data_IF_659418746805
#
_entry.id   IF_659418746805
#
_cell.length_a   1.000
_cell.length_b   1.000
_cell.length_c   1.000
_cell.angle_alpha   90.00
_cell.angle_beta   90.00
_cell.angle_gamma   90.00
#
_symmetry.space_group_name_H-M   'P 1'
#
loop_
_entity.id
_entity.type
_entity.pdbx_description
1 polymer ?
#
# COMPACT_ATOMS: atom_id res chain seq x y z
N UNK A 1 -33.81 40.68 -5.52
CA UNK A 1 -32.24 41.41 -5.66
C UNK A 1 -31.53 39.86 -4.69
N UNK A 2 -30.09 40.20 -5.28
CA UNK A 2 -29.07 39.17 -5.18
C UNK A 2 -28.58 39.73 -3.58
N UNK A 3 -28.53 38.92 -2.92
CA UNK A 3 -28.05 39.03 -1.64
C UNK A 3 -26.21 38.72 -1.55
N UNK A 4 -25.86 39.69 -1.28
CA UNK A 4 -24.51 40.71 -1.05
C UNK A 4 -23.79 39.04 -0.11
N UNK A 5 -22.93 38.46 -0.55
CA UNK A 5 -21.57 37.94 0.46
C UNK A 5 -21.61 37.94 1.75
N UNK A 6 -20.98 39.24 2.12
CA UNK A 6 -21.03 39.92 3.76
C UNK A 6 -22.65 39.86 4.16
N UNK A 7 -23.15 39.95 3.61
CA UNK A 7 -25.07 39.64 4.31
C UNK A 7 -25.26 38.55 4.57
N UNK A 8 -24.78 37.54 3.72
CA UNK A 8 -25.26 35.87 4.03
C UNK A 8 -24.54 35.85 4.96
N UNK A 9 -22.68 35.82 5.07
CA UNK A 9 -21.99 35.91 5.92
C UNK A 9 -22.18 36.39 7.70
N UNK A 10 -23.10 37.89 7.65
CA UNK A 10 -23.58 38.21 8.67
C UNK A 10 -22.44 39.11 9.35
N UNK A 11 -21.74 40.01 8.12
CA UNK A 11 -20.49 41.05 8.59
C UNK A 11 -20.66 41.68 7.86
N UNK A 12 -19.83 42.53 8.33
CA UNK A 12 -19.76 44.49 7.48
C UNK A 12 -19.07 44.09 6.58
N UNK A 13 -19.75 44.79 5.30
CA UNK A 13 -19.04 44.80 4.05
C UNK A 13 -17.49 45.63 4.74
N UNK A 14 -16.75 45.05 3.67
CA UNK A 14 -15.20 44.91 3.96
C UNK A 14 -14.50 44.13 5.29
N UNK A 15 -15.22 43.78 6.31
CA UNK A 15 -14.92 42.69 7.58
C UNK A 15 -13.40 42.12 6.56
N UNK A 16 -12.73 42.32 7.48
CA UNK A 16 -11.54 41.67 7.90
C UNK A 16 -11.15 39.95 7.55
N UNK A 17 -10.30 39.85 6.88
CA UNK A 17 -10.28 37.97 6.68
C UNK A 17 -10.69 37.14 7.97
N UNK A 18 -10.09 38.11 9.19
CA UNK A 18 -10.02 36.75 10.45
C UNK A 18 -11.68 37.22 10.88
N UNK A 19 -12.29 38.29 10.14
CA UNK A 19 -13.91 38.41 10.79
C UNK A 19 -14.43 37.00 10.11
N UNK A 20 -14.18 37.74 8.88
CA UNK A 20 -14.61 36.56 7.56
C UNK A 20 -14.95 34.94 7.84
N UNK A 21 -13.74 34.52 8.59
CA UNK A 21 -13.48 33.43 8.36
C UNK A 21 -14.01 32.60 10.67
N UNK A 22 -13.93 33.59 11.21
CA UNK A 22 -15.00 33.51 12.17
C UNK A 22 -16.53 33.37 12.05
N UNK A 23 -16.81 34.21 11.55
CA UNK A 23 -18.74 33.98 10.99
C UNK A 23 -18.54 32.78 10.45
N UNK A 24 -17.88 32.57 9.38
CA UNK A 24 -17.96 31.07 8.27
C UNK A 24 -18.12 29.98 9.30
N UNK A 25 -17.05 29.90 10.56
CA UNK A 25 -17.15 29.33 11.06
C UNK A 25 -18.47 28.42 11.88
N UNK A 26 -18.94 29.83 12.22
CA UNK A 26 -20.00 29.86 13.40
C UNK A 26 -21.55 29.58 12.75
N UNK A 27 -21.50 29.87 11.48
CA UNK A 27 -22.43 29.53 10.86
C UNK A 27 -22.41 28.72 10.39
N UNK A 28 -21.35 27.65 9.65
CA UNK A 28 -21.01 26.41 8.92
C UNK A 28 -21.47 25.08 10.72
N UNK A 29 -20.89 25.52 11.72
CA UNK A 29 -21.04 24.62 13.04
C UNK A 29 -22.57 24.80 13.23
N UNK A 30 -23.54 26.17 12.85
CA UNK A 30 -25.03 26.03 13.19
C UNK A 30 -25.57 25.28 11.98
N UNK A 31 -25.47 25.62 10.59
CA UNK A 31 -26.09 24.67 9.86
C UNK A 31 -25.85 23.54 9.12
N UNK A 32 -24.98 22.89 9.81
CA UNK A 32 -24.00 21.53 9.28
C UNK A 32 -25.13 20.52 9.69
N UNK A 33 -25.09 19.50 8.61
CA UNK A 33 -26.27 18.85 8.79
C UNK A 33 -26.21 17.26 9.45
N UNK A 34 -25.25 17.42 9.75
CA UNK A 34 -25.06 16.32 11.38
C UNK A 34 -26.13 17.06 12.19
N UNK A 35 -26.18 18.31 12.63
CA UNK A 35 -26.57 18.73 13.70
C UNK A 35 -28.10 19.11 13.52
N UNK A 36 -28.57 18.54 12.51
CA UNK A 36 -30.01 18.78 11.46
C UNK A 36 -30.37 20.20 11.17
N UNK A 37 -28.95 20.94 10.51
CA UNK A 37 -29.17 22.05 9.94
C UNK A 37 -29.46 21.74 8.53
N UNK A 38 -29.87 23.49 7.68
CA UNK A 38 -30.54 23.42 6.56
C UNK A 38 -29.01 23.56 5.54
N UNK A 39 -29.36 22.48 5.12
CA UNK A 39 -28.28 22.01 3.29
C UNK A 39 -28.12 23.22 2.62
N UNK A 40 -29.25 24.12 2.34
CA UNK A 40 -29.07 25.03 1.60
C UNK A 40 -28.39 25.89 2.02
N UNK A 41 -29.01 26.67 3.60
CA UNK A 41 -27.92 27.67 3.81
C UNK A 41 -26.81 27.38 3.64
N UNK A 42 -26.38 26.40 4.79
CA UNK A 42 -25.09 25.88 4.40
C UNK A 42 -23.88 26.07 3.24
N UNK A 43 -25.12 25.31 2.31
CA UNK A 43 -24.23 26.00 0.79
C UNK A 43 -24.26 27.22 0.34
N UNK A 44 -25.17 28.44 0.68
CA UNK A 44 -25.11 29.26 0.63
C UNK A 44 -23.93 30.23 1.66
N UNK A 45 -23.46 29.39 2.64
CA UNK A 45 -22.85 29.93 3.61
C UNK A 45 -21.44 30.11 3.13
N UNK A 46 -21.03 28.25 2.62
CA UNK A 46 -20.06 28.17 1.95
C UNK A 46 -19.56 29.23 0.64
N UNK A 47 -20.47 29.12 0.12
CA UNK A 47 -20.63 29.65 -1.11
C UNK A 47 -20.06 31.43 -0.94
N UNK A 48 -20.52 32.09 -0.18
CA UNK A 48 -20.20 33.32 0.50
C UNK A 48 -19.29 33.65 0.93
N UNK A 49 -18.56 32.47 1.77
CA UNK A 49 -17.04 32.58 2.34
C UNK A 49 -16.02 32.46 1.32
N UNK A 50 -16.23 31.26 -0.04
CA UNK A 50 -15.38 30.93 -0.82
C UNK A 50 -15.30 32.51 -1.60
N UNK A 51 -16.51 33.11 -2.25
CA UNK A 51 -16.18 34.25 -3.02
C UNK A 51 -15.57 35.54 -2.28
N UNK A 52 -15.62 35.81 -0.95
CA UNK A 52 -14.85 36.63 -0.10
C UNK A 52 -13.55 36.47 -0.13
N UNK A 53 -13.02 35.54 0.31
CA UNK A 53 -11.95 35.28 -0.12
C UNK A 53 -11.28 35.49 -1.20
N UNK A 54 -11.91 35.25 -2.47
CA UNK A 54 -11.33 35.57 -3.69
C UNK A 54 -11.72 37.33 -3.70
N UNK A 55 -12.25 38.02 -3.01
CA UNK A 55 -12.71 39.31 -2.71
C UNK A 55 -14.33 39.84 -3.61
N UNK A 56 -15.17 38.88 -3.91
CA UNK A 56 -16.01 39.29 -4.50
C UNK A 56 -17.27 39.67 -3.63
N UNK A 57 -17.94 40.69 -3.58
CA UNK A 57 -19.03 41.02 -3.02
C UNK A 57 -20.20 40.56 -3.31
N UNK A 58 -20.27 40.17 -4.44
CA UNK A 58 -21.46 39.64 -4.78
C UNK A 58 -21.34 37.78 -5.45
N UNK A 59 -22.19 36.46 -5.53
CA UNK A 59 -21.81 35.68 -6.37
C UNK A 59 -21.79 35.41 -7.42
N UNK A 60 -21.56 34.39 -8.18
CA UNK A 60 -21.32 34.75 -9.64
C UNK A 60 -22.76 34.87 -10.64
N UNK A 61 -22.61 35.54 -11.39
CA UNK A 61 -23.79 35.50 -12.00
C UNK A 61 -24.56 33.96 -12.64
N UNK A 62 -25.74 33.87 -13.06
CA UNK A 62 -26.22 32.37 -13.85
C UNK A 62 -25.29 32.09 -15.06
N UNK A 63 -24.83 33.03 -15.56
CA UNK A 63 -24.08 32.70 -16.69
C UNK A 63 -22.95 32.70 -16.70
N UNK A 64 -21.85 33.30 -15.68
CA UNK A 64 -20.91 33.10 -15.37
C UNK A 64 -20.39 32.21 -14.78
N UNK A 65 -21.31 31.38 -14.02
CA UNK A 65 -21.50 29.98 -13.39
C UNK A 65 -21.66 29.22 -14.24
N UNK A 66 -22.76 29.05 -15.76
CA UNK A 66 -22.76 28.33 -17.00
C UNK A 66 -21.37 28.39 -17.31
N UNK A 67 -20.53 29.82 -17.74
CA UNK A 67 -19.65 29.92 -18.43
C UNK A 67 -18.43 28.81 -17.74
N UNK A 68 -18.14 29.50 -16.69
CA UNK A 68 -17.21 28.46 -15.82
C UNK A 68 -17.13 26.75 -15.90
N UNK A 69 -18.71 26.49 -15.68
CA UNK A 69 -19.09 25.27 -15.49
C UNK A 69 -18.42 24.41 -16.91
N UNK A 70 -19.16 24.77 -18.10
CA UNK A 70 -18.98 24.31 -18.89
C UNK A 70 -17.09 24.13 -19.36
N UNK A 71 -16.41 25.11 -18.99
CA UNK A 71 -15.37 25.40 -19.19
C UNK A 71 -14.51 24.31 -18.64
N UNK A 72 -14.78 24.21 -17.27
CA UNK A 72 -13.99 22.91 -16.49
C UNK A 72 -14.71 21.65 -16.60
N UNK A 73 -15.62 21.61 -17.21
CA UNK A 73 -16.22 20.47 -18.16
C UNK A 73 -15.92 20.34 -19.42
N UNK A 74 -15.21 20.66 -19.89
CA UNK A 74 -15.36 20.64 -21.24
C UNK A 74 -13.41 19.93 -21.56
N UNK A 75 -12.59 20.93 -20.34
CA UNK A 75 -11.13 20.87 -20.22
C UNK A 75 -10.94 19.15 -19.66
N UNK A 76 -11.77 18.60 -18.03
CA UNK A 76 -12.28 17.59 -17.95
C UNK A 76 -12.34 16.45 -18.77
N UNK A 77 -12.90 16.45 -19.52
CA UNK A 77 -13.98 15.21 -20.54
C UNK A 77 -12.45 15.55 -21.40
N UNK A 78 -12.22 16.07 -22.15
CA UNK A 78 -11.09 16.50 -23.12
C UNK A 78 -9.84 15.47 -22.20
N UNK A 79 -9.41 16.19 -21.26
CA UNK A 79 -7.99 14.98 -20.94
C UNK A 79 -8.75 13.56 -20.29
N UNK A 80 -9.84 13.16 -20.04
CA UNK A 80 -9.73 11.81 -20.04
C UNK A 80 -9.88 11.68 -21.19
N UNK A 81 -10.37 11.82 -22.10
CA UNK A 81 -10.76 10.94 -23.56
C UNK A 81 -9.57 10.80 -23.94
N UNK A 82 -8.49 11.72 -23.92
CA UNK A 82 -7.20 11.61 -24.55
C UNK A 82 -6.58 10.50 -24.23
N UNK A 83 -6.12 10.57 -22.02
CA UNK A 83 -6.08 9.57 -21.58
C UNK A 83 -6.71 8.51 -21.55
N UNK A 84 -7.76 8.10 -21.97
CA UNK A 84 -8.97 7.20 -22.84
C UNK A 84 -8.05 6.24 -23.91
N UNK A 85 -7.72 7.03 -24.96
CA UNK A 85 -7.25 6.67 -25.93
C UNK A 85 -6.18 5.91 -26.05
N UNK A 86 -5.09 7.27 -24.99
CA UNK A 86 -3.67 6.43 -24.87
C UNK A 86 -3.32 5.29 -24.38
N UNK A 87 -4.28 4.88 -23.21
CA UNK A 87 -4.19 3.55 -22.80
C UNK A 87 -4.86 2.60 -23.48
N UNK A 88 -5.66 2.43 -24.27
CA UNK A 88 -6.45 1.82 -25.61
C UNK A 88 -5.25 1.45 -26.16
N UNK A 89 -4.37 2.63 -27.02
CA UNK A 89 -3.30 1.97 -27.93
C UNK A 89 -2.55 1.36 -27.38
N UNK A 90 -1.71 1.66 -26.00
CA UNK A 90 -0.48 1.03 -25.37
C UNK A 90 -1.36 -0.06 -25.09
N UNK A 91 -2.19 -0.38 -24.90
CA UNK A 91 -2.91 -1.80 -24.14
C UNK A 91 -2.61 -2.74 -25.36
N UNK A 92 -3.12 -2.08 -26.68
CA UNK A 92 -3.27 -3.06 -28.47
C UNK A 92 -1.76 -3.01 -28.56
N UNK A 93 -0.69 -2.45 -28.12
CA UNK A 93 0.21 -2.68 -28.63
C UNK A 93 1.07 -3.41 -27.65
N UNK A 94 0.82 -3.42 -26.42
CA UNK A 94 1.36 -4.93 -25.35
C UNK A 94 0.65 -5.85 -26.23
N UNK A 95 -0.56 -6.32 -26.34
CA UNK A 95 -1.29 -7.49 -26.95
C UNK A 95 -0.57 -7.73 -28.29
N UNK A 96 -0.04 -7.08 -28.98
CA UNK A 96 1.16 -7.47 -30.30
C UNK A 96 2.30 -7.53 -29.89
N UNK A 97 3.14 -7.49 -28.27
CA UNK A 97 4.30 -7.65 -28.09
C UNK A 97 4.32 -8.92 -27.49
N UNK A 98 3.08 -9.34 -26.53
CA UNK A 98 2.43 -10.50 -26.00
C UNK A 98 2.55 -11.73 -26.97
N UNK A 99 1.76 -11.40 -28.20
CA UNK A 99 2.04 -12.25 -29.20
C UNK A 99 3.05 -12.32 -29.95
N UNK A 100 3.61 -11.45 -30.35
CA UNK A 100 5.21 -11.63 -30.68
C UNK A 100 6.65 -12.87 -29.76
N UNK A 101 6.62 -11.89 -28.81
CA UNK A 101 6.84 -12.77 -27.39
C UNK A 101 6.47 -14.11 -26.95
N UNK A 102 5.08 -14.21 -27.66
CA UNK A 102 4.98 -15.69 -27.40
C UNK A 102 5.39 -16.73 -28.55
N UNK A 103 5.10 -16.23 -29.54
CA UNK A 103 5.51 -16.79 -30.84
C UNK A 103 7.16 -17.45 -31.01
N UNK A 104 7.90 -16.30 -30.43
CA UNK A 104 9.20 -16.42 -30.29
C UNK A 104 9.83 -17.91 -29.22
N UNK A 105 8.45 -17.70 -28.04
CA UNK A 105 8.63 -19.11 -27.34
C UNK A 105 8.54 -20.36 -27.79
N UNK A 106 7.21 -20.30 -28.76
CA UNK A 106 6.82 -21.54 -29.63
C UNK A 106 7.85 -21.98 -30.62
N UNK A 107 8.87 -21.08 -31.08
CA UNK A 107 9.60 -21.37 -32.17
C UNK A 107 10.93 -21.66 -31.78
N UNK A 108 11.11 -21.40 -30.13
CA UNK A 108 12.40 -21.51 -29.70
C UNK A 108 13.40 -20.49 -30.44
N UNK A 109 13.27 -19.05 -30.54
CA UNK A 109 13.69 -18.08 -31.50
C UNK A 109 14.01 -17.19 -30.44
N UNK A 110 15.45 -16.07 -31.09
CA UNK A 110 15.52 -15.30 -30.51
C UNK A 110 15.25 -14.03 -31.10
N UNK A 111 15.14 -13.03 -30.62
CA UNK A 111 14.68 -11.60 -31.97
C UNK A 111 14.61 -10.54 -30.69
N UNK A 112 14.56 -9.42 -31.38
CA UNK A 112 14.23 -8.17 -30.73
C UNK A 112 13.20 -7.17 -31.53
N UNK A 113 12.34 -6.73 -30.75
CA UNK A 113 11.57 -5.45 -31.59
C UNK A 113 11.01 -4.55 -30.61
N UNK A 114 10.74 -3.05 -31.21
CA UNK A 114 10.42 -2.04 -30.27
C UNK A 114 8.60 -2.22 -30.82
N UNK A 115 8.64 -1.86 -29.64
CA UNK A 115 6.85 -1.47 -29.37
C UNK A 115 6.14 -0.42 -29.27
N UNK A 116 5.48 0.27 -29.28
CA UNK A 116 4.90 1.45 -28.99
C UNK A 116 5.24 3.25 -30.06
N UNK A 117 4.82 3.70 -29.73
CA UNK A 117 5.45 5.00 -30.97
C UNK A 117 6.47 6.06 -30.01
N UNK A 118 7.11 7.27 -30.45
CA UNK A 118 7.96 8.05 -29.68
C UNK A 118 6.44 8.96 -28.82
N UNK A 119 5.55 9.46 -29.47
CA UNK A 119 4.51 10.28 -28.83
C UNK A 119 3.93 9.72 -27.48
N UNK A 120 4.06 8.11 -27.37
CA UNK A 120 2.74 7.68 -26.36
C UNK A 120 4.28 6.52 -25.17
N UNK A 121 5.27 6.16 -25.81
CA UNK A 121 6.38 5.94 -25.49
C UNK A 121 6.44 4.53 -25.74
N UNK A 122 8.22 4.37 -26.20
CA UNK A 122 8.37 3.29 -26.65
C UNK A 122 9.35 2.37 -25.68
N UNK A 123 8.99 0.66 -26.01
CA UNK A 123 8.98 -0.09 -25.36
C UNK A 123 9.87 -1.42 -26.12
N UNK A 124 10.84 -1.90 -25.30
CA UNK A 124 12.21 -2.35 -26.42
C UNK A 124 11.80 -3.97 -25.79
N UNK A 125 11.60 -5.09 -26.65
CA UNK A 125 11.54 -6.44 -25.84
C UNK A 125 12.66 -7.01 -26.64
N UNK A 126 13.07 -7.77 -25.68
CA UNK A 126 14.86 -8.87 -26.65
C UNK A 126 13.81 -10.12 -25.89
N UNK A 127 13.60 -11.23 -26.71
CA UNK A 127 13.84 -12.53 -26.11
C UNK A 127 15.37 -13.06 -26.56
N UNK A 128 16.37 -13.18 -25.21
CA UNK A 128 17.52 -13.86 -25.67
C UNK A 128 17.77 -15.37 -26.00
N UNK A 129 18.98 -16.05 -26.10
CA UNK A 129 18.58 -17.22 -26.63
C UNK A 129 18.54 -18.68 -25.72
N UNK A 130 18.51 -17.45 -24.12
CA UNK A 130 18.08 -18.60 -22.64
C UNK A 130 16.28 -18.67 -22.74
N UNK A 131 15.89 -18.06 -23.24
CA UNK A 131 14.50 -17.49 -23.52
C UNK A 131 13.91 -16.55 -22.19
N UNK A 132 15.22 -16.08 -21.59
CA UNK A 132 14.71 -14.77 -20.64
C UNK A 132 14.13 -13.26 -22.14
N UNK A 133 13.14 -12.67 -21.30
CA UNK A 133 12.27 -11.71 -22.12
C UNK A 133 12.85 -10.31 -21.09
N UNK A 134 13.42 -9.91 -21.91
CA UNK A 134 13.92 -8.44 -21.66
C UNK A 134 13.10 -7.14 -21.89
N UNK A 135 12.83 -6.28 -20.98
CA UNK A 135 11.94 -4.97 -21.21
C UNK A 135 12.34 -4.50 -20.97
N UNK A 136 12.89 -2.96 -21.95
CA UNK A 136 13.12 -1.84 -21.94
C UNK A 136 11.93 -0.28 -22.19
N UNK A 137 12.13 0.05 -20.83
CA UNK A 137 10.93 1.54 -21.27
C UNK A 137 10.23 1.81 -20.22
N UNK A 138 9.39 2.62 -20.05
CA UNK A 138 8.16 2.56 -18.89
C UNK A 138 6.88 1.64 -19.49
N UNK A 139 6.50 1.02 -18.86
CA UNK A 139 5.13 -0.47 -18.98
C UNK A 139 4.25 0.35 -17.96
N UNK A 140 2.97 1.05 -18.91
CA UNK A 140 2.19 2.35 -18.52
C UNK A 140 0.66 1.72 -18.80
N UNK A 141 0.32 0.70 -19.27
CA UNK A 141 -0.46 -0.31 -19.41
C UNK A 141 -0.93 -1.56 -20.07
N UNK A 142 -1.57 -2.06 -20.28
CA UNK A 142 -2.02 -3.37 -20.88
C UNK A 142 -1.72 -4.52 -19.90
N UNK A 143 -2.01 -5.77 -20.75
CA UNK A 143 -1.48 -7.32 -20.07
C UNK A 143 -0.44 -7.69 -20.75
N UNK A 144 0.33 -8.69 -20.27
CA UNK A 144 2.00 -9.12 -20.50
C UNK A 144 1.51 -10.75 -19.77
N UNK A 145 1.28 -11.74 -20.96
CA UNK A 145 1.68 -13.35 -20.07
C UNK A 145 2.82 -13.19 -20.57
N UNK A 146 3.88 -14.00 -20.01
CA UNK A 146 4.90 -14.60 -21.66
C UNK A 146 5.45 -16.54 -20.23
N UNK A 147 6.03 -17.37 -20.96
CA UNK A 147 6.39 -18.37 -20.01
C UNK A 147 7.55 -18.13 -20.29
N UNK A 148 8.40 -17.69 -19.34
CA UNK A 148 10.12 -17.43 -19.14
C UNK A 148 10.41 -16.57 -18.54
N UNK A 149 11.84 -16.17 -18.22
CA UNK A 149 11.94 -15.44 -16.99
C UNK A 149 11.40 -13.90 -17.75
N UNK A 150 11.36 -12.97 -16.99
CA UNK A 150 11.27 -11.46 -17.42
C UNK A 150 12.54 -10.84 -16.82
N UNK A 151 12.94 -9.83 -17.42
CA UNK A 151 13.92 -8.79 -16.81
C UNK A 151 13.21 -7.45 -17.43
N UNK A 152 12.95 -6.49 -16.57
CA UNK A 152 12.49 -5.07 -16.57
C UNK A 152 13.38 -4.05 -16.20
N UNK A 153 13.76 -2.99 -17.34
CA UNK A 153 14.32 -2.03 -17.16
C UNK A 153 13.72 -0.70 -17.35
N UNK A 154 12.73 0.04 -16.62
CA UNK A 154 11.93 0.85 -16.58
C UNK A 154 10.62 0.72 -15.46
N UNK A 155 10.06 1.94 -15.37
CA UNK A 155 8.99 1.68 -14.22
C UNK A 155 8.01 0.85 -14.96
N UNK A 156 6.74 0.74 -13.79
CA UNK A 156 5.74 0.36 -13.95
C UNK A 156 4.74 0.49 -13.63
N UNK A 157 3.90 0.82 -14.12
CA UNK A 157 2.62 2.14 -13.32
C UNK A 157 1.13 1.03 -14.17
N UNK A 158 0.07 1.43 -13.87
CA UNK A 158 -1.44 1.35 -14.12
C UNK A 158 -1.69 2.45 -14.08
N UNK A 159 -2.95 2.75 -15.01
CA UNK A 159 -3.84 4.06 -15.60
C UNK A 159 -4.88 3.98 -14.17
N UNK A 160 -4.78 4.70 -13.12
CA UNK A 160 -5.70 4.91 -12.43
C UNK A 160 -7.35 5.12 -12.87
N UNK A 161 -7.06 5.85 -13.67
CA UNK A 161 -9.01 6.42 -14.56
C UNK A 161 -9.45 5.39 -15.54
N UNK A 162 -8.50 4.14 -15.74
CA UNK A 162 -9.18 3.15 -16.54
C UNK A 162 -9.56 1.66 -15.87
N UNK A 163 -10.24 1.40 -16.07
CA UNK A 163 -10.56 -0.31 -15.28
C UNK A 163 -10.21 -1.05 -16.71
N UNK A 164 -10.64 -0.97 -17.92
CA UNK A 164 -10.19 -1.99 -18.80
C UNK A 164 -8.36 -2.10 -19.22
N UNK A 165 -7.93 -1.21 -19.29
CA UNK A 165 -6.47 -1.18 -19.59
C UNK A 165 -5.62 -1.33 -18.30
N UNK A 166 -5.88 -1.77 -17.42
CA UNK A 166 -5.14 -2.08 -16.01
C UNK A 166 -3.14 -2.91 -16.46
N UNK A 167 -2.80 -2.56 -15.88
CA UNK A 167 -1.53 -3.28 -15.80
C UNK A 167 -0.95 -3.99 -15.32
N UNK A 168 -1.49 -5.36 -16.05
CA UNK A 168 -1.14 -6.93 -15.20
C UNK A 168 -0.11 -7.62 -16.48
N UNK A 169 1.03 -7.91 -15.43
CA UNK A 169 2.15 -8.92 -16.23
C UNK A 169 1.98 -10.03 -15.39
N UNK A 170 1.74 -11.68 -16.38
CA UNK A 170 1.85 -12.83 -15.61
C UNK A 170 3.05 -13.74 -16.04
N UNK A 171 3.75 -13.96 -15.27
CA UNK A 171 4.88 -15.19 -15.84
C UNK A 171 4.59 -16.20 -15.64
N UNK A 172 4.29 -17.35 -16.54
CA UNK A 172 3.80 -18.25 -15.90
C UNK A 172 4.93 -19.38 -15.49
N UNK A 173 6.30 -19.24 -15.71
CA UNK A 173 7.31 -19.86 -15.51
C UNK A 173 8.61 -18.95 -15.75
N UNK A 174 9.27 -18.94 -14.33
CA UNK A 174 10.49 -18.35 -14.29
C UNK A 174 10.45 -16.98 -13.07
N UNK A 175 11.10 -16.30 -13.51
CA UNK A 175 11.42 -14.99 -12.15
C UNK A 175 11.16 -14.18 -13.02
N UNK A 176 10.16 -13.06 -12.19
CA UNK A 176 10.34 -11.63 -12.80
C UNK A 176 10.94 -10.21 -12.33
N UNK A 177 12.00 -9.76 -12.35
CA UNK A 177 13.64 -9.03 -11.81
C UNK A 177 13.48 -7.64 -12.41
N UNK A 178 13.37 -6.52 -11.41
CA UNK A 178 14.09 -5.51 -12.39
C UNK A 178 15.29 -5.63 -12.16
N UNK A 179 16.03 -4.79 -13.31
CA UNK A 179 17.73 -4.91 -13.73
C UNK A 179 18.43 -4.12 -12.45
N UNK A 180 19.02 -4.91 -11.29
CA UNK A 180 20.12 -3.87 -10.63
C UNK A 180 18.84 -3.46 -9.66
N UNK A 181 17.83 -4.16 -9.00
CA UNK A 181 16.55 -3.77 -8.21
C UNK A 181 16.93 -2.69 -6.92
N UNK A 182 18.66 -3.15 -6.51
CA UNK A 182 18.98 -1.82 -5.46
C UNK A 182 19.59 -0.79 -5.94
N UNK A 183 19.74 -0.71 -7.34
CA UNK A 183 21.17 0.24 -7.63
C UNK A 183 20.08 1.23 -7.96
N UNK A 184 18.86 0.52 -8.98
CA UNK A 184 17.94 1.32 -9.76
C UNK A 184 16.78 2.19 -8.82
N UNK A 185 16.49 2.75 -9.85
CA UNK A 185 15.27 4.02 -9.38
C UNK A 185 13.87 3.30 -9.80
N UNK A 186 13.97 2.37 -9.98
CA UNK A 186 12.54 2.01 -11.00
C UNK A 186 11.35 1.68 -9.92
N UNK A 187 10.50 1.72 -10.13
CA UNK A 187 9.27 1.27 -9.18
C UNK A 187 8.26 0.46 -10.03
N UNK A 188 7.14 0.41 -9.29
CA UNK A 188 5.71 -0.40 -9.34
C UNK A 188 4.89 0.14 -9.03
N UNK A 189 4.18 0.96 -9.75
CA UNK A 189 2.93 1.75 -8.93
C UNK A 189 1.60 1.76 -9.28
N UNK A 190 0.42 2.78 -8.86
CA UNK A 190 -0.69 2.72 -9.07
C UNK A 190 -1.52 1.79 -9.10
N UNK A 191 -1.20 0.72 -8.66
CA UNK A 191 -2.66 -0.25 -9.19
C UNK A 191 -2.11 -1.59 -9.76
N UNK A 192 -0.57 -1.29 -10.68
CA UNK A 192 0.00 -2.44 -11.24
C UNK A 192 -0.14 -3.72 -10.44
N UNK A 193 -0.16 -4.59 -11.33
CA UNK A 193 -0.23 -6.21 -10.96
C UNK A 193 1.16 -7.30 -11.52
N UNK A 194 1.49 -7.75 -10.29
CA UNK A 194 2.84 -8.60 -11.17
C UNK A 194 2.37 -10.04 -10.59
N UNK A 195 2.61 -11.00 -11.58
CA UNK A 195 2.13 -12.31 -11.24
C UNK A 195 3.51 -13.11 -11.25
N UNK A 196 4.01 -13.83 -10.27
CA UNK A 196 5.12 -15.10 -11.18
C UNK A 196 4.01 -16.82 -10.55
N UNK A 197 4.02 -17.41 -11.57
CA UNK A 197 3.25 -18.58 -10.86
C UNK A 197 3.80 -19.69 -10.41
N UNK A 198 5.55 -19.96 -11.19
CA UNK A 198 6.26 -20.73 -10.71
C UNK A 198 7.63 -20.15 -11.20
N UNK A 199 7.94 -19.10 -9.87
CA UNK A 199 8.98 -18.22 -10.05
C UNK A 199 9.02 -16.95 -9.00
N UNK A 200 10.08 -16.19 -8.89
CA UNK A 200 10.30 -15.61 -7.37
C UNK A 200 9.84 -14.13 -7.99
N UNK A 201 9.41 -12.96 -7.71
CA UNK A 201 9.56 -11.64 -7.59
C UNK A 201 10.76 -10.20 -7.28
N UNK A 202 11.84 -10.07 -7.48
CA UNK A 202 12.58 -9.26 -7.23
C UNK A 202 12.32 -8.16 -7.81
N UNK A 203 12.29 -6.94 -7.05
CA UNK A 203 12.13 -5.62 -7.49
C UNK A 203 12.66 -4.59 -6.50
N UNK A 204 12.99 -3.64 -6.48
CA UNK A 204 13.45 -2.60 -5.66
C UNK A 204 11.94 -1.83 -5.08
N UNK A 205 11.77 -0.66 -5.56
CA UNK A 205 10.39 -0.01 -5.24
C UNK A 205 9.03 -0.40 -5.65
N UNK A 206 8.05 -0.47 -4.58
CA UNK A 206 6.65 -0.90 -4.50
C UNK A 206 5.78 0.31 -4.19
N UNK A 207 4.74 0.75 -4.64
CA UNK A 207 3.65 2.06 -4.13
C UNK A 207 2.59 1.79 -4.69
N UNK A 208 1.65 1.77 -3.86
CA UNK A 208 -0.26 2.16 -4.19
C UNK A 208 0.05 3.56 -4.03
N UNK A 209 -1.50 4.09 -4.25
CA UNK A 209 -2.16 5.04 -4.01
C UNK A 209 -3.77 4.94 -3.89
N UNK A 210 -3.67 5.94 -3.13
CA UNK A 210 -5.44 6.57 -2.54
C UNK A 210 -6.10 7.49 -3.28
N UNK A 211 -6.68 7.65 -4.23
CA UNK A 211 -7.22 9.27 -4.18
C UNK A 211 -8.79 9.47 -3.77
N UNK A 212 -8.56 10.69 -3.40
CA UNK A 212 -10.23 10.86 -2.91
C UNK A 212 -10.94 11.20 -4.27
N UNK A 213 -11.63 11.39 -3.88
CA UNK A 213 -13.01 11.48 -5.34
C UNK A 213 -14.29 11.67 -4.68
N UNK A 214 -14.96 12.59 -5.32
CA UNK A 214 -15.78 13.29 -4.68
C UNK A 214 -16.99 11.97 -4.26
N UNK A 215 -18.03 12.01 -3.55
CA UNK A 215 -18.76 10.55 -3.16
C UNK A 215 -19.93 10.42 -4.49
N UNK A 216 -19.55 9.32 -5.00
CA UNK A 216 -20.77 9.36 -6.08
C UNK A 216 -22.35 9.87 -6.08
N UNK A 217 -23.11 10.29 -4.78
CA UNK A 217 -24.13 10.27 -4.67
C UNK A 217 -24.29 12.04 -4.95
N UNK A 218 -23.06 12.51 -5.41
CA UNK A 218 -23.03 14.00 -5.80
C UNK A 218 -23.04 15.03 -4.17
N UNK A 219 -22.89 14.48 -3.33
CA UNK A 219 -23.34 15.48 -2.12
C UNK A 219 -22.29 15.76 -2.03
N UNK A 220 -21.91 17.47 -2.14
CA UNK A 220 -20.73 18.37 -2.10
C UNK A 220 -20.81 18.02 -0.27
N UNK A 221 -19.39 18.28 -0.52
CA UNK A 221 -18.36 18.12 1.19
C UNK A 221 -18.29 16.71 1.52
N UNK A 222 -18.84 15.70 1.04
CA UNK A 222 -18.50 13.93 1.19
C UNK A 222 -17.80 13.16 -0.08
N UNK A 223 -16.60 13.18 0.28
CA UNK A 223 -15.59 12.03 -0.21
C UNK A 223 -15.47 10.63 0.04
N UNK A 224 -14.86 9.59 -0.90
CA UNK A 224 -14.55 8.61 -1.03
C UNK A 224 -13.38 7.90 -1.43
N UNK A 225 -12.68 7.23 -0.43
CA UNK A 225 -11.58 7.13 -0.70
C UNK A 225 -11.42 5.93 -1.89
N UNK A 226 -11.04 6.11 -3.31
CA UNK A 226 -10.56 5.31 -4.58
C UNK A 226 -9.03 4.85 -4.38
N UNK A 227 -9.14 3.30 -3.79
CA UNK A 227 -8.29 2.51 -3.71
C UNK A 227 -7.41 2.12 -4.63
N UNK A 228 -5.90 1.98 -4.97
CA UNK A 228 -5.11 1.89 -6.29
C UNK A 228 -4.16 0.92 -6.01
N UNK A 229 -4.69 -0.37 -4.80
CA UNK A 229 -3.36 -1.37 -4.47
C UNK A 229 -2.76 -2.11 -5.63
N UNK A 230 -1.75 -1.82 -5.58
CA UNK A 230 -0.37 -2.59 -6.49
C UNK A 230 -0.04 -3.58 -5.68
N UNK A 231 -0.32 -4.89 -6.94
CA UNK A 231 0.07 -5.79 -6.21
C UNK A 231 1.32 -7.02 -6.86
N UNK A 232 1.58 -7.63 -6.16
CA UNK A 232 2.96 -8.62 -6.04
C UNK A 232 2.42 -9.96 -5.93
N UNK A 233 2.68 -10.98 -6.53
CA UNK A 233 1.91 -12.23 -6.55
C UNK A 233 2.77 -13.62 -7.03
N UNK A 234 3.33 -13.86 -5.74
CA UNK A 234 4.31 -15.21 -6.18
C UNK A 234 4.11 -16.60 -5.22
N UNK A 235 2.73 -17.17 -5.29
CA UNK A 235 2.28 -18.04 -4.60
C UNK A 235 3.12 -19.34 -4.02
N UNK A 236 4.01 -19.69 -4.83
CA UNK A 236 5.01 -20.44 -4.61
C UNK A 236 6.70 -20.24 -4.51
N UNK A 237 6.81 -18.82 -4.44
CA UNK A 237 8.22 -18.11 -4.78
C UNK A 237 8.16 -17.02 -3.70
N UNK A 238 9.26 -16.56 -4.05
CA UNK A 238 9.76 -15.28 -3.16
C UNK A 238 9.44 -13.84 -3.36
N UNK A 239 8.80 -12.93 -2.80
CA UNK A 239 8.96 -11.61 -3.06
C UNK A 239 10.13 -11.05 -2.32
N UNK A 240 10.94 -10.38 -3.08
CA UNK A 240 11.87 -9.33 -2.49
C UNK A 240 11.85 -8.05 -2.81
N UNK A 241 11.14 -7.28 -1.87
CA UNK A 241 11.49 -5.72 -2.00
C UNK A 241 12.25 -4.84 -1.14
N UNK A 242 12.40 -3.57 -1.55
CA UNK A 242 13.17 -2.66 -0.71
C UNK A 242 12.19 -1.87 -0.19
N UNK A 243 11.65 -0.40 -0.46
CA UNK A 243 10.42 0.09 0.25
C UNK A 243 9.37 -0.55 -1.04
N UNK A 244 8.42 -0.56 0.08
CA UNK A 244 6.95 -1.08 0.01
C UNK A 244 6.13 0.06 1.01
N UNK A 245 5.32 1.22 -0.01
CA UNK A 245 4.30 2.29 0.67
C UNK A 245 3.13 2.87 -0.10
N UNK A 246 2.27 3.14 0.56
CA UNK A 246 1.13 3.53 0.50
C UNK A 246 0.03 2.68 0.22
N UNK A 247 0.00 1.91 -0.19
CA UNK A 247 -1.42 0.88 -0.61
C UNK A 247 -0.47 -0.35 -1.16
N UNK A 248 0.06 -1.32 -0.78
CA UNK A 248 0.43 -2.87 -1.44
C UNK A 248 -0.34 -3.81 -0.91
N UNK A 249 -0.44 -4.64 -1.86
CA UNK A 249 -0.28 -6.17 -1.26
C UNK A 249 0.71 -7.20 -1.68
N UNK A 250 1.19 -7.61 -0.65
CA UNK A 250 2.24 -8.46 -0.89
C UNK A 250 1.85 -10.34 -0.52
N UNK A 251 1.71 -11.25 -1.67
CA UNK A 251 1.02 -12.52 -1.72
C UNK A 251 2.15 -13.39 -2.18
N UNK A 252 2.51 -14.27 -1.41
CA UNK A 252 3.53 -15.10 -1.84
C UNK A 252 3.71 -16.11 -0.94
N UNK A 253 4.71 -17.42 -1.03
CA UNK A 253 5.40 -18.53 0.15
C UNK A 253 6.23 -17.81 1.06
N UNK A 254 7.02 -16.54 0.56
CA UNK A 254 8.38 -15.86 1.21
C UNK A 254 8.06 -14.28 0.86
N UNK A 255 8.26 -13.61 2.04
CA UNK A 255 8.20 -12.30 1.47
C UNK A 255 9.89 -11.44 2.58
N UNK A 256 10.80 -11.21 1.37
CA UNK A 256 11.49 -10.11 1.98
C UNK A 256 11.68 -8.55 1.56
N UNK A 257 11.52 -7.75 2.85
CA UNK A 257 11.47 -6.78 2.60
C UNK A 257 12.32 -5.64 3.63
N UNK A 258 12.79 -4.29 2.76
CA UNK A 258 13.60 -3.45 3.59
C UNK A 258 12.76 -2.77 4.71
N UNK A 259 12.03 -1.76 4.03
CA UNK A 259 10.95 -1.33 4.60
C UNK A 259 9.76 -1.36 4.03
N UNK A 260 8.65 -1.15 4.91
CA UNK A 260 7.14 -0.86 4.83
C UNK A 260 6.51 -0.57 5.33
N UNK A 261 5.63 0.60 4.39
CA UNK A 261 5.05 2.17 5.08
C UNK A 261 3.90 2.34 4.28
N UNK A 262 2.70 2.77 5.27
CA UNK A 262 1.50 3.22 4.85
C UNK A 262 0.36 2.13 3.94
N UNK A 263 0.09 1.56 5.13
CA UNK A 263 -1.33 0.60 4.77
C UNK A 263 -0.88 -0.87 3.51
N UNK A 264 0.41 -1.29 3.55
CA UNK A 264 0.81 -2.31 3.01
C UNK A 264 0.45 -3.50 3.75
N UNK A 265 -0.04 -4.49 3.16
CA UNK A 265 -0.65 -5.94 2.89
C UNK A 265 0.07 -7.12 2.80
N UNK A 266 0.44 -7.98 3.94
CA UNK A 266 1.67 -9.07 3.87
C UNK A 266 0.89 -10.46 3.34
N UNK A 267 0.73 -11.11 2.97
CA UNK A 267 0.33 -12.82 3.06
C UNK A 267 1.88 -13.86 2.71
N UNK A 268 2.38 -14.33 3.72
CA UNK A 268 3.30 -15.27 3.57
C UNK A 268 3.56 -16.23 4.84
N UNK A 269 4.07 -17.36 4.58
CA UNK A 269 4.47 -18.38 5.28
C UNK A 269 5.84 -17.82 5.92
N UNK A 270 6.84 -17.29 5.23
CA UNK A 270 8.27 -16.65 5.59
C UNK A 270 8.50 -15.12 5.30
N UNK A 271 8.38 -14.23 6.46
CA UNK A 271 8.85 -13.00 6.47
C UNK A 271 9.48 -13.08 6.86
N UNK A 272 10.53 -11.94 6.20
CA UNK A 272 12.21 -11.25 6.67
C UNK A 272 12.03 -9.50 6.09
N UNK A 273 11.97 -9.02 7.79
CA UNK A 273 12.03 -7.75 7.45
C UNK A 273 13.10 -6.93 8.35
N UNK A 274 14.25 -6.86 7.20
CA UNK A 274 15.91 -5.48 7.42
C UNK A 274 15.54 -4.46 7.35
N UNK A 275 14.68 -3.49 7.06
CA UNK A 275 15.12 -2.09 7.40
C UNK A 275 14.45 -1.62 8.81
N UNK A 276 14.50 -0.52 9.37
CA UNK A 276 14.59 0.04 10.50
C UNK A 276 12.91 0.47 10.61
N UNK A 277 11.84 0.23 9.66
CA UNK A 277 10.67 1.17 9.17
C UNK A 277 9.60 0.48 8.90
N UNK A 278 8.58 -0.12 9.98
CA UNK A 278 7.41 -0.33 9.44
C UNK A 278 6.53 0.94 10.12
N UNK A 279 5.43 1.13 9.30
CA UNK A 279 4.48 2.31 9.75
C UNK A 279 2.75 1.64 10.46
N UNK A 280 2.02 2.15 11.15
CA UNK A 280 1.17 1.81 11.87
C UNK A 280 0.12 1.08 11.32
N UNK A 281 0.13 0.80 10.11
CA UNK A 281 -1.08 0.54 8.91
C UNK A 281 -0.08 -0.79 8.07
N UNK A 282 0.50 -1.15 8.51
CA UNK A 282 0.64 -2.15 8.15
C UNK A 282 0.44 -3.58 8.73
N UNK A 283 -0.32 -4.80 8.07
CA UNK A 283 -0.84 -5.23 8.21
C UNK A 283 -0.48 -6.78 7.73
N UNK A 284 0.11 -7.83 8.87
CA UNK A 284 0.95 -9.25 8.41
C UNK A 284 -0.17 -10.21 8.40
N UNK A 285 -0.05 -10.69 7.57
CA UNK A 285 -0.92 -12.04 7.86
C UNK A 285 -0.20 -13.44 7.62
N UNK A 286 0.12 -14.02 8.48
CA UNK A 286 1.50 -15.00 8.50
C UNK A 286 0.17 -16.69 8.44
N UNK A 287 1.05 -17.18 7.42
CA UNK A 287 -0.11 -18.32 7.00
C UNK A 287 0.84 -18.90 7.99
N UNK A 288 -0.05 -20.36 8.23
CA UNK A 288 -0.68 -21.66 8.72
C UNK A 288 1.55 -22.04 9.09
N UNK A 289 1.97 -22.55 10.06
CA UNK A 289 3.42 -23.22 9.83
C UNK A 289 4.58 -21.98 9.77
N UNK A 290 3.98 -20.84 9.63
CA UNK A 290 4.94 -19.89 9.18
C UNK A 290 6.07 -18.74 10.19
N UNK A 291 6.71 -18.05 9.92
CA UNK A 291 7.98 -17.38 10.82
C UNK A 291 8.02 -15.93 10.63
N UNK A 292 7.86 -15.41 11.51
CA UNK A 292 8.72 -13.85 11.21
C UNK A 292 9.83 -13.65 11.77
N UNK A 293 10.54 -12.96 11.03
CA UNK A 293 12.18 -12.22 11.56
C UNK A 293 12.44 -10.48 11.30
N UNK A 294 12.75 -9.84 12.19
CA UNK A 294 13.16 -8.72 12.34
C UNK A 294 14.13 -8.58 12.42
N UNK A 295 15.42 -8.01 11.86
CA UNK A 295 16.92 -8.18 11.57
C UNK A 295 17.33 -6.53 12.69
N UNK A 296 16.45 -5.96 12.22
CA UNK A 296 16.37 -4.32 13.25
C UNK A 296 17.50 -4.44 14.30
N UNK A 297 18.62 -4.12 14.23
CA UNK A 297 19.66 -4.60 15.72
C UNK A 297 20.12 -3.22 16.27
N UNK A 298 19.60 -2.03 15.91
CA UNK A 298 19.84 -0.75 16.34
C UNK A 298 18.58 0.50 17.72
N UNK A 299 17.48 0.56 16.89
CA UNK A 299 16.64 1.04 17.16
C UNK A 299 15.02 0.69 16.37
N UNK A 300 13.98 -0.36 17.52
CA UNK A 300 12.91 -0.64 17.34
C UNK A 300 11.38 0.56 17.62
N UNK A 301 12.21 1.59 17.86
CA UNK A 301 11.26 2.78 17.24
C UNK A 301 10.73 3.04 16.33
N UNK A 302 11.45 2.60 14.94
CA UNK A 302 10.93 2.80 13.71
C UNK A 302 10.17 2.00 13.21
N UNK A 303 9.77 0.89 13.93
CA UNK A 303 8.69 -0.39 14.23
C UNK A 303 7.54 -0.05 14.58
N UNK A 304 6.31 0.75 14.12
CA UNK A 304 5.27 0.98 14.75
C UNK A 304 4.47 0.34 15.52
N UNK A 305 4.07 0.64 17.00
CA UNK A 305 3.07 0.13 17.83
C UNK A 305 1.83 -0.66 17.33
N UNK A 306 1.30 0.01 16.40
CA UNK A 306 0.32 -0.01 16.03
C UNK A 306 0.22 -0.71 14.97
N UNK A 307 1.42 -1.13 14.25
CA UNK A 307 1.42 -2.64 13.25
C UNK A 307 1.09 -3.88 13.84
N UNK A 308 0.17 -4.57 13.11
CA UNK A 308 -0.05 -5.64 13.09
C UNK A 308 0.18 -7.17 12.83
N UNK A 309 0.36 -8.00 13.24
CA UNK A 309 0.59 -9.88 13.10
C UNK A 309 -0.84 -10.26 12.87
N UNK A 310 -1.44 -10.83 12.27
CA UNK A 310 -2.60 -11.56 12.22
C UNK A 310 -2.50 -12.80 11.72
N UNK A 311 -2.44 -13.75 12.42
CA UNK A 311 -2.40 -15.16 12.27
C UNK A 311 -3.50 -15.88 10.99
N UNK A 312 -3.46 -16.64 10.48
CA UNK A 312 -4.55 -17.68 9.00
C UNK A 312 -5.61 -17.66 10.43
N UNK A 313 -5.39 -18.00 11.48
CA UNK A 313 -6.93 -18.75 12.11
C UNK A 313 -7.88 -17.36 12.79
N UNK A 314 -6.95 -16.06 12.61
CA UNK A 314 -7.39 -14.95 13.27
C UNK A 314 -7.14 -13.99 14.29
N UNK A 315 -6.23 -14.65 14.95
CA UNK A 315 -6.05 -14.40 16.21
C UNK A 315 -4.72 -12.77 15.90
N UNK A 316 -4.85 -11.79 16.13
CA UNK A 316 -4.03 -10.18 16.32
C UNK A 316 -3.26 -10.11 16.91
N UNK A 317 -2.07 -9.91 16.77
CA UNK A 317 -0.88 -9.38 17.80
C UNK A 317 -0.40 -8.15 17.16
N UNK A 318 -0.36 -6.78 18.21
CA UNK A 318 -0.05 -5.94 17.86
C UNK A 318 1.89 -5.65 18.12
N UNK A 319 2.02 -5.08 16.97
CA UNK A 319 3.71 -4.79 17.80
C UNK A 319 4.50 -4.56 19.15
N UNK A 320 3.63 -3.64 19.32
CA UNK A 320 3.41 -3.15 20.63
C UNK A 320 3.72 -4.64 21.67
N UNK A 321 2.62 -5.60 21.89
CA UNK A 321 3.23 -6.58 22.40
C UNK A 321 4.11 -7.00 22.49
N UNK A 322 4.75 -7.21 21.32
CA UNK A 322 6.03 -8.17 21.13
C UNK A 322 7.57 -7.31 20.93
N UNK A 323 7.20 -6.03 20.95
CA UNK A 323 8.30 -5.11 21.32
C UNK A 323 8.59 -5.24 22.80
N UNK A 324 7.67 -5.42 24.02
CA UNK A 324 7.58 -5.75 25.33
C UNK A 324 7.72 -6.73 25.75
N UNK A 325 7.95 -8.09 25.04
CA UNK A 325 7.94 -9.03 25.49
C UNK A 325 9.29 -9.47 25.30
N UNK A 326 10.32 -10.00 26.55
CA UNK A 326 11.56 -10.20 26.81
C UNK A 326 11.78 -11.63 25.68
N UNK A 327 12.71 -12.23 24.69
CA UNK A 327 12.73 -14.03 24.17
C UNK A 327 13.35 -14.67 25.90
N UNK A 328 13.84 -14.08 26.84
CA UNK A 328 13.64 -14.64 27.95
C UNK A 328 12.95 -14.97 28.63
N UNK A 329 11.82 -14.72 28.42
CA UNK A 329 10.40 -14.56 29.54
C UNK A 329 9.63 -15.68 28.80
N UNK A 330 9.76 -16.04 27.33
CA UNK A 330 9.28 -16.99 26.70
C UNK A 330 9.06 -19.09 27.07
N UNK A 331 7.95 -19.68 27.06
CA UNK A 331 7.69 -20.67 27.30
C UNK A 331 9.16 -21.25 26.32
N UNK A 332 10.17 -22.31 27.16
CA UNK A 332 11.48 -23.44 26.76
C UNK A 332 11.09 -24.54 25.86
N UNK A 333 10.07 -24.50 26.05
CA UNK A 333 8.78 -25.50 24.90
C UNK A 333 8.40 -25.17 23.48
N UNK A 334 8.83 -23.95 23.46
CA UNK A 334 9.07 -23.16 22.78
C UNK A 334 9.48 -22.78 21.67
N UNK A 335 10.38 -22.19 22.30
CA UNK A 335 12.41 -21.40 22.17
C UNK A 335 13.11 -22.50 22.60
N UNK A 336 14.20 -23.22 21.34
CA UNK A 336 15.24 -23.47 22.23
C UNK A 336 16.62 -22.59 22.05
N UNK A 337 16.72 -21.64 22.00
CA UNK A 337 18.12 -20.73 21.20
C UNK A 337 17.74 -19.62 22.25
N UNK A 338 17.20 -19.71 23.16
CA UNK A 338 16.99 -18.53 23.68
C UNK A 338 18.58 -17.54 24.25
N UNK A 339 19.28 -18.29 24.61
CA UNK A 339 20.97 -18.42 24.72
C UNK A 339 21.70 -17.60 23.96
N UNK A 340 21.45 -17.36 22.72
CA UNK A 340 22.00 -16.39 21.72
C UNK A 340 21.24 -14.91 21.67
N UNK A 341 20.69 -14.88 22.48
CA UNK A 341 19.83 -13.29 22.98
C UNK A 341 20.60 -13.00 24.24
N UNK A 342 20.64 -11.26 24.23
CA UNK A 342 20.59 -10.62 25.00
C UNK A 342 19.66 -10.79 25.87
N UNK A 343 19.97 -10.22 27.40
CA UNK A 343 19.00 -10.01 28.67
C UNK A 343 17.61 -9.17 28.14
N UNK A 344 17.75 -7.91 27.96
CA UNK A 344 16.95 -7.56 27.38
C UNK A 344 16.16 -7.34 26.12
N UNK A 345 17.37 -8.29 25.29
CA UNK A 345 16.16 -8.60 23.62
C UNK A 345 14.98 -8.81 23.71
N UNK A 346 14.27 -8.53 22.94
CA UNK A 346 12.85 -8.70 22.70
C UNK A 346 12.32 -9.59 21.43
N UNK A 347 11.32 -9.66 21.40
CA UNK A 347 10.73 -10.65 20.24
C UNK A 347 11.04 -9.99 18.66
N UNK A 348 10.82 -8.59 18.70
CA UNK A 348 10.75 -7.45 17.61
C UNK A 348 12.61 -7.63 17.86
N UNK A 349 13.04 -7.72 16.49
CA UNK A 349 14.86 -7.10 16.66
C UNK A 349 15.78 -8.24 16.52
N UNK A 350 17.02 -8.18 16.39
CA UNK A 350 17.90 -9.80 16.58
C UNK A 350 17.78 -10.63 15.48
N UNK A 351 16.73 -10.52 14.88
CA UNK A 351 16.42 -11.90 13.95
C UNK A 351 16.12 -13.03 14.74
N UNK A 352 14.88 -12.44 15.62
CA UNK A 352 14.34 -13.63 16.88
C UNK A 352 13.44 -14.11 15.71
N UNK A 353 13.15 -15.48 15.87
CA UNK A 353 12.42 -16.62 15.30
C UNK A 353 10.84 -16.46 15.56
N UNK A 354 10.24 -15.30 15.41
CA UNK A 354 8.75 -15.93 15.89
C UNK A 354 7.93 -16.61 14.84
N UNK A 355 7.57 -17.76 15.17
CA UNK A 355 6.50 -18.82 14.52
C UNK A 355 5.48 -18.37 14.94
N UNK A 356 4.53 -18.96 14.58
CA UNK A 356 3.14 -19.23 13.86
C UNK A 356 2.53 -20.04 15.28
N UNK A 357 3.42 -20.79 15.52
CA UNK A 357 3.12 -22.01 16.72
C UNK A 357 3.13 -20.91 17.96
N UNK A 358 4.52 -20.51 18.08
CA UNK A 358 4.62 -19.52 19.16
C UNK A 358 3.73 -18.55 19.31
N UNK A 359 3.45 -18.22 18.41
CA UNK A 359 2.31 -16.70 18.66
C UNK A 359 0.97 -17.29 19.33
N UNK A 360 0.37 -18.45 18.70
CA UNK A 360 -1.02 -18.95 18.50
C UNK A 360 -0.87 -19.52 19.85
N UNK A 361 0.60 -19.66 20.82
CA UNK A 361 0.69 -20.02 21.93
C UNK A 361 0.63 -19.32 23.23
N UNK A 362 1.67 -17.92 22.98
CA UNK A 362 1.62 -17.07 23.48
C UNK A 362 0.51 -17.22 25.42
N UNK A 363 -0.61 -16.82 25.02
CA UNK A 363 -1.81 -16.74 26.27
C UNK A 363 -1.71 -18.06 27.06
N UNK A 364 -1.72 -19.49 26.89
CA UNK A 364 -1.89 -20.25 27.42
C UNK A 364 -0.36 -20.42 28.04
N UNK A 365 -1.58 -20.30 29.37
CA UNK A 365 -0.68 -20.09 30.47
C UNK A 365 0.11 -21.73 30.87
N UNK A 366 1.54 -21.37 31.32
CA UNK A 366 2.23 -22.49 31.40
C UNK A 366 1.93 -23.52 32.48
N UNK A 367 1.59 -24.45 32.59
CA UNK A 367 1.40 -25.48 33.34
C UNK A 367 2.62 -25.28 34.16
N UNK A 368 2.28 -25.12 35.82
CA UNK A 368 3.15 -25.29 37.17
C UNK A 368 4.24 -26.50 37.11
N UNK A 369 5.64 -25.94 36.62
CA UNK A 369 6.38 -27.43 37.15
C UNK A 369 5.89 -27.42 38.11
N UNK A 370 5.42 -29.07 38.23
CA UNK A 370 5.11 -29.76 39.70
C UNK A 370 6.32 -29.79 40.50
N UNK A 371 7.00 -28.83 41.72
CA UNK A 371 8.25 -28.59 42.17
C UNK A 371 7.70 -30.69 42.96
N UNK A 372 8.49 -30.97 42.35
CA UNK A 372 8.81 -32.74 43.44
C UNK A 372 9.82 -32.19 44.24
N UNK A 373 9.04 -32.40 45.61
CA UNK A 373 9.90 -31.97 46.74
C UNK A 373 11.29 -31.92 47.87
N UNK A 374 10.46 -30.78 48.25
CA UNK A 374 11.03 -29.94 49.73
C UNK A 374 10.87 -31.07 50.35
N UNK A 375 11.66 -32.20 50.82
CA UNK A 375 11.62 -32.87 52.13
C UNK A 375 12.16 -31.73 53.56
N UNK A 376 11.17 -31.15 54.06
CA UNK A 376 11.55 -30.90 55.02
C UNK A 376 12.09 -32.02 56.63
N UNK A 377 13.25 -31.67 56.91
CA UNK A 377 13.54 -32.60 57.96
C UNK A 377 13.50 -31.76 59.00
N UNK A 378 11.94 -31.89 59.56
CA UNK A 378 12.03 -31.36 61.05
C UNK A 378 13.02 -32.26 62.10
N UNK A 379 13.85 -31.63 62.77
CA UNK A 379 14.17 -32.34 63.52
C UNK A 379 13.77 -31.99 64.99
N UNK A 380 12.74 -32.99 65.96
CA UNK A 380 12.54 -32.77 66.95
C UNK A 380 13.95 -32.63 67.92
N UNK A 381 13.40 -31.37 68.61
CA UNK A 381 14.32 -31.03 70.03
C UNK A 381 13.79 -31.91 71.12
N UNK A 382 14.71 -33.05 71.61
CA UNK A 382 14.40 -34.02 72.80
C UNK A 382 14.56 -33.01 73.98
N UNK A 383 13.51 -32.67 74.96
CA UNK A 383 13.85 -32.30 76.33
C UNK A 383 14.52 -33.75 77.26
N UNK A 384 15.50 -33.67 77.42
CA UNK A 384 15.59 -33.74 79.51
C UNK A 384 17.31 -33.48 79.85
#
# INVERSE_FOLDING_TARGET
MIENNYEVLKVRDGASKKEIREAFRRLALQHHSDRGGDIEKFKKIKQAYDDLKLGKKYPDSKEERIKKSRVVYDEADDEIRRNKILAENLSKDMKIAEEWASSLNRLDATGRRLFGSKTLGELEFERNASGTLFVRGNYKAGNLTYDGPIIMQGNITSPSWSKDHKTNIRVTKGDFKFVNPLDNKYKIENGAKITADKGDIVVGNVFGKKDQVQDPSGKIGLYTIKEHRTQLVAPKGKIIVENVANTVLLDSDSVIALNLEDDVKIKAKEILIYGHKVTYDVEIELKQDGMIRFFENFSIQGLSDDAIIKLENGKIFWLHELKTKRIKDLPEDLVNDKNNFGKDDTMVGNGFKITYKLLDNLDKKQPRKKITGWNLKLGRFKKS
#
